data_IF_803266230954
#
_entry.id   IF_803266230954
#
_cell.length_a   1.000
_cell.length_b   1.000
_cell.length_c   1.000
_cell.angle_alpha   90.00
_cell.angle_beta   90.00
_cell.angle_gamma   90.00
#
_symmetry.space_group_name_H-M   'P 1'
#
loop_
_entity.id
_entity.type
_entity.pdbx_description
1 polymer ?
#
# COMPACT_ATOMS: atom_id res chain seq x y z
N UNK A 1 -6.82 4.38 -12.55
CA UNK A 1 -5.55 4.12 -12.50
C UNK A 1 -5.21 5.33 -11.52
N UNK A 2 -4.35 4.38 -9.80
CA UNK A 2 -4.09 5.86 -8.92
C UNK A 2 -2.69 5.92 -9.32
N UNK A 3 -2.54 6.73 -8.58
CA UNK A 3 -0.77 7.79 -9.00
C UNK A 3 -0.70 8.24 -7.55
N UNK A 4 0.51 7.88 -7.05
CA UNK A 4 0.96 7.90 -5.72
C UNK A 4 -0.32 8.53 -4.67
N UNK A 5 -1.42 7.81 -4.71
CA UNK A 5 -3.00 8.14 -4.19
C UNK A 5 -2.26 8.07 -2.28
N UNK A 6 -2.75 8.57 -1.72
CA UNK A 6 -2.88 8.60 0.07
C UNK A 6 -3.64 6.96 0.45
N UNK A 7 -2.46 6.47 0.98
CA UNK A 7 -2.95 4.99 1.89
C UNK A 7 -3.12 5.49 3.77
N UNK A 8 -2.09 6.46 3.68
CA UNK A 8 -1.97 6.62 5.13
C UNK A 8 -1.13 8.34 5.01
N UNK A 9 -1.70 8.83 5.77
CA UNK A 9 -1.11 10.29 5.67
C UNK A 9 0.21 10.08 6.63
N UNK A 10 0.61 11.47 6.27
CA UNK A 10 2.41 11.42 7.18
C UNK A 10 1.63 11.56 8.64
N UNK A 11 2.42 11.00 9.81
CA UNK A 11 2.01 10.90 11.29
C UNK A 11 2.89 12.45 11.68
N UNK A 12 3.35 13.05 11.28
CA UNK A 12 3.67 14.09 11.65
C UNK A 12 5.17 14.31 12.07
N UNK A 13 5.75 15.14 12.40
CA UNK A 13 7.18 15.45 12.68
C UNK A 13 7.58 14.17 14.39
N UNK A 14 8.94 13.99 13.94
CA UNK A 14 9.43 12.99 15.16
C UNK A 14 8.63 11.36 15.23
N UNK A 15 8.30 11.33 14.28
CA UNK A 15 6.95 10.38 14.00
C UNK A 15 7.45 9.26 12.97
N UNK A 16 7.01 8.18 12.54
CA UNK A 16 6.90 7.16 11.45
C UNK A 16 5.96 6.35 11.76
N UNK A 17 5.49 5.66 10.53
CA UNK A 17 4.47 4.45 9.99
C UNK A 17 5.23 3.65 10.20
N UNK A 18 4.92 2.48 11.10
CA UNK A 18 6.02 1.31 10.93
C UNK A 18 4.94 0.03 9.69
N UNK A 19 4.69 -0.98 9.12
CA UNK A 19 4.19 -1.64 8.44
C UNK A 19 4.31 -3.01 8.80
N UNK A 20 3.03 -3.82 8.98
CA UNK A 20 3.36 -4.86 9.48
C UNK A 20 2.44 -5.73 9.10
N UNK A 21 1.29 -5.41 8.04
CA UNK A 21 0.73 -6.23 6.84
C UNK A 21 0.33 -5.42 5.97
N UNK A 22 0.20 -6.37 4.83
CA UNK A 22 -0.56 -5.38 3.61
C UNK A 22 -1.94 -6.26 3.56
N UNK A 23 -2.98 -6.15 3.03
CA UNK A 23 -3.86 -6.38 2.32
C UNK A 23 -4.48 -5.89 0.91
N UNK A 24 -4.48 -6.32 0.10
CA UNK A 24 -5.21 -5.76 -1.24
C UNK A 24 -6.35 -6.82 -1.97
N UNK A 25 -7.39 -6.68 -2.52
CA UNK A 25 -8.31 -6.90 -3.08
C UNK A 25 -8.70 -6.46 -4.00
N UNK A 26 -9.26 -7.09 -5.16
CA UNK A 26 -10.09 -6.31 -6.04
C UNK A 26 -11.51 -6.98 -6.02
N UNK A 27 -12.37 -6.15 -6.89
CA UNK A 27 -13.52 -6.65 -6.88
C UNK A 27 -13.89 -6.47 -8.57
N UNK A 28 -12.98 -6.63 -9.50
CA UNK A 28 -13.24 -6.99 -10.95
C UNK A 28 -12.76 -7.37 -11.72
N UNK A 29 -13.22 -8.46 -12.77
CA UNK A 29 -12.49 -9.31 -13.14
C UNK A 29 -11.50 -8.73 -14.53
N UNK A 30 -10.02 -7.54 -13.94
CA UNK A 30 -9.58 -7.05 -14.83
C UNK A 30 -7.97 -7.46 -14.12
N UNK A 31 -7.41 -7.60 -14.30
CA UNK A 31 -5.60 -8.16 -13.67
C UNK A 31 -5.22 -6.64 -13.42
N UNK A 32 -4.25 -6.34 -12.08
CA UNK A 32 -3.86 -5.21 -11.56
C UNK A 32 -2.50 -5.76 -10.87
N UNK A 33 -2.02 -4.46 -11.13
CA UNK A 33 -0.58 -4.73 -11.10
C UNK A 33 -0.57 -3.48 -9.74
N UNK A 34 0.41 -3.45 -8.61
CA UNK A 34 0.22 -2.22 -7.73
C UNK A 34 1.92 -2.22 -7.04
N UNK A 35 1.60 -1.29 -6.81
CA UNK A 35 3.09 -1.01 -5.56
C UNK A 35 3.06 0.18 -4.46
N UNK A 36 3.30 0.08 -3.16
CA UNK A 36 3.34 0.93 -2.23
C UNK A 36 4.64 1.67 -2.68
N UNK A 37 4.79 2.91 -1.58
CA UNK A 37 5.52 3.65 -1.86
C UNK A 37 5.38 5.06 -0.52
N UNK A 38 6.73 5.41 -0.38
CA UNK A 38 6.78 6.33 0.97
C UNK A 38 7.00 7.73 -0.22
N UNK A 39 5.83 8.38 -0.25
CA UNK A 39 5.31 9.71 -1.00
C UNK A 39 5.73 9.26 -2.30
N UNK A 40 6.72 9.48 -3.09
CA UNK A 40 6.70 9.36 -4.22
C UNK A 40 7.79 7.99 -4.90
N UNK A 41 8.46 7.34 -3.38
CA UNK A 41 9.62 6.34 -3.29
C UNK A 41 8.75 4.92 -3.51
N UNK A 42 9.34 4.29 -4.44
CA UNK A 42 8.83 2.62 -4.22
C UNK A 42 9.57 1.88 -3.20
N UNK A 43 8.35 0.68 -2.10
CA UNK A 43 9.10 0.43 -1.34
C UNK A 43 8.47 -1.34 -1.03
N UNK A 44 7.25 -1.05 -2.08
CA UNK A 44 7.38 -2.43 -2.37
C UNK A 44 6.31 -2.72 -3.36
N UNK A 45 6.10 -3.93 -4.16
CA UNK A 45 6.11 -4.17 -5.32
C UNK A 45 7.29 -4.09 -6.71
N UNK A 46 6.34 -4.14 -8.05
CA UNK A 46 5.00 -4.70 -8.13
C UNK A 46 4.75 -5.72 -8.19
N UNK A 47 3.72 -5.98 -7.45
CA UNK A 47 2.47 -7.20 -7.35
C UNK A 47 1.43 -7.23 -8.20
N UNK A 48 1.29 -8.14 -8.38
CA UNK A 48 -0.06 -8.35 -9.65
C UNK A 48 -1.38 -9.26 -9.18
N UNK A 49 -2.35 -9.27 -9.36
CA UNK A 49 -3.47 -9.54 -9.00
C UNK A 49 -4.15 -10.15 -10.55
N UNK A 50 -4.50 -11.07 -10.65
CA UNK A 50 -4.84 -11.74 -11.68
C UNK A 50 -6.19 -11.75 -12.32
N UNK A 51 -6.63 -11.57 -13.34
CA UNK A 51 -7.91 -11.01 -13.95
C UNK A 51 -9.37 -12.12 -13.98
N UNK A 52 -9.38 -11.91 -12.04
CA UNK A 52 -10.51 -12.70 -10.90
C UNK A 52 -10.58 -11.67 -10.23
N UNK A 53 -12.41 -11.41 -10.20
CA UNK A 53 -13.13 -10.74 -8.92
C UNK A 53 -13.00 -11.65 -7.71
N UNK A 54 -12.53 -10.85 -7.00
CA UNK A 54 -12.38 -11.46 -5.43
C UNK A 54 -10.62 -11.64 -5.23
N UNK A 55 -10.12 -11.82 -6.04
CA UNK A 55 -8.84 -12.31 -5.98
C UNK A 55 -8.10 -11.05 -5.03
N UNK A 56 -7.13 -11.50 -3.77
CA UNK A 56 -6.87 -10.99 -2.95
C UNK A 56 -5.20 -11.09 -2.85
N UNK A 57 -4.64 -10.40 -2.11
CA UNK A 57 -3.37 -10.45 -1.94
C UNK A 57 -3.14 -10.08 -0.23
N UNK A 58 -2.46 -10.78 0.44
CA UNK A 58 -2.19 -10.82 1.71
C UNK A 58 -0.65 -10.68 2.53
N UNK A 59 -0.14 -10.12 2.38
CA UNK A 59 1.30 -10.19 3.07
C UNK A 59 1.41 -9.58 4.77
N UNK A 60 2.55 -10.83 5.46
CA UNK A 60 2.55 -10.13 6.65
C UNK A 60 3.11 -11.41 7.45
N UNK A 61 3.45 -11.61 8.55
CA UNK A 61 3.85 -10.55 9.68
C UNK A 61 5.09 -9.93 8.81
N UNK A 62 5.45 -8.25 8.74
CA UNK A 62 6.64 -8.06 7.95
C UNK A 62 6.70 -6.56 9.50
N UNK A 63 8.06 -5.99 9.03
CA UNK A 63 8.64 -4.44 10.21
C UNK A 63 8.68 -3.96 9.02
N UNK A 64 7.78 -3.08 8.21
CA UNK A 64 8.43 -2.04 6.80
C UNK A 64 8.32 -0.71 8.21
N UNK A 65 9.86 0.20 8.22
CA UNK A 65 9.65 1.36 8.78
C UNK A 65 9.82 2.34 7.43
N UNK A 66 8.88 3.16 7.31
CA UNK A 66 8.68 4.31 6.93
C UNK A 66 9.51 5.66 7.26
N UNK A 67 10.18 6.44 5.99
CA UNK A 67 10.57 7.58 6.35
C UNK A 67 10.28 8.43 7.44
N UNK A 68 10.62 9.06 8.25
CA UNK A 68 10.20 10.10 9.23
C UNK A 68 8.86 11.14 8.10
N UNK A 69 7.83 11.04 9.27
CA UNK A 69 6.80 12.39 8.67
C UNK A 69 6.36 11.82 7.13
N UNK A 70 6.51 10.88 6.73
CA UNK A 70 6.52 10.32 5.11
C UNK A 70 4.84 9.40 5.21
N UNK A 71 3.93 9.84 4.07
CA UNK A 71 2.69 9.52 3.86
C UNK A 71 3.12 8.01 3.14
N UNK A 72 2.23 7.15 3.28
CA UNK A 72 2.57 5.69 2.61
C UNK A 72 1.41 6.06 1.32
N UNK A 73 1.28 5.50 0.14
CA UNK A 73 1.05 5.80 -0.89
C UNK A 73 1.31 4.43 -1.92
N UNK A 74 -0.10 4.66 -2.59
CA UNK A 74 -0.04 3.71 -3.77
C UNK A 74 -0.44 3.98 -5.01
N UNK A 75 -0.06 3.28 -6.11
CA UNK A 75 0.24 3.17 -7.44
C UNK A 75 -0.41 1.57 -8.39
N UNK A 76 -1.53 2.03 -8.72
CA UNK A 76 -2.56 1.15 -9.59
C UNK A 76 -2.48 1.12 -11.25
N UNK A 77 -1.87 -0.02 -11.72
CA UNK A 77 -2.24 -0.29 -13.80
C UNK A 77 -3.89 0.39 -13.88
N UNK A 78 -4.49 -0.07 -13.43
CA UNK A 78 -6.19 0.33 -14.05
C UNK A 78 -7.27 0.79 -12.54
N UNK A 79 -8.13 1.33 -13.18
CA UNK A 79 -9.03 2.11 -12.76
C UNK A 79 -10.08 0.85 -12.22
N UNK A 80 -10.20 0.06 -11.26
CA UNK A 80 -10.87 -1.10 -11.18
C UNK A 80 -11.35 -0.58 -9.51
N UNK A 81 -12.37 -1.61 -9.26
CA UNK A 81 -12.99 -1.40 -7.72
C UNK A 81 -11.64 -2.41 -6.86
N UNK A 82 -11.02 -1.78 -5.79
CA UNK A 82 -10.18 -2.38 -5.33
C UNK A 82 -10.41 -1.96 -3.60
N UNK A 83 -9.57 -2.88 -2.75
CA UNK A 83 -9.52 -2.55 -1.55
C UNK A 83 -8.57 -2.60 -1.18
N UNK A 84 -7.11 -1.81 -0.38
CA UNK A 84 -6.25 -1.42 0.11
C UNK A 84 -6.01 -1.19 1.41
N UNK A 85 -5.15 -2.51 2.52
CA UNK A 85 -5.48 -2.21 3.84
C UNK A 85 -4.19 -1.93 4.14
N UNK A 86 -3.61 -0.99 5.06
CA UNK A 86 -2.05 -1.46 5.97
C UNK A 86 -2.64 -1.45 6.95
N UNK A 87 -1.77 -2.42 7.66
CA UNK A 87 -1.66 -2.51 9.39
C UNK A 87 -0.60 -2.51 9.61
N UNK A 88 -0.33 -1.51 10.75
CA UNK A 88 0.71 -1.16 11.51
C UNK A 88 0.45 -0.29 12.78
N UNK A 89 1.47 0.21 12.74
CA UNK A 89 1.38 1.45 14.07
C UNK A 89 2.62 2.81 13.98
N UNK A 90 2.08 3.90 14.59
CA UNK A 90 2.99 4.61 14.74
C UNK A 90 4.09 4.99 16.01
N UNK A 91 5.01 5.19 15.21
CA UNK A 91 6.15 5.25 16.22
C UNK A 91 6.82 6.15 16.37
N UNK A 92 7.42 7.13 17.89
CA UNK A 92 8.33 7.96 17.85
C UNK A 92 9.67 7.53 17.68
N UNK A 93 10.69 8.29 16.79
CA UNK A 93 11.41 7.90 16.25
C UNK A 93 12.54 8.89 17.52
#
# INVERSE_FOLDING_TARGET
ALTDASVQAAPGAGFQIVITNIIVSTGAATALNFFLEEGTSKIWGPDYLEAVAGRGFVSGPIKKHITANTAVTITTSAAIAHSIEILGYIQAI
#
